data_IF_892408163749
#
_entry.id   IF_892408163749
#
_cell.length_a   1.000
_cell.length_b   1.000
_cell.length_c   1.000
_cell.angle_alpha   90.00
_cell.angle_beta   90.00
_cell.angle_gamma   90.00
#
_symmetry.space_group_name_H-M   'P 1'
#
loop_
_entity.id
_entity.type
_entity.pdbx_description
1 polymer ?
#
# COMPACT_ATOMS: atom_id res chain seq x y z
N UNK A 1 27.48 -22.11 35.86
CA UNK A 1 27.37 -21.25 37.22
C UNK A 1 26.25 -21.60 38.10
N UNK A 2 26.70 -22.81 39.08
CA UNK A 2 25.67 -22.90 39.80
C UNK A 2 25.09 -22.17 41.10
N UNK A 3 23.47 -22.01 40.70
CA UNK A 3 23.18 -21.19 41.64
C UNK A 3 22.06 -21.95 43.04
N UNK A 4 21.94 -21.54 44.06
CA UNK A 4 20.80 -22.06 45.52
C UNK A 4 19.72 -20.99 45.13
N UNK A 5 18.48 -20.70 45.24
CA UNK A 5 17.71 -20.08 45.00
C UNK A 5 16.87 -19.90 46.67
N UNK A 6 16.61 -18.99 47.26
CA UNK A 6 16.48 -19.03 48.63
C UNK A 6 14.91 -18.46 48.47
N UNK A 7 13.57 -19.34 49.01
CA UNK A 7 12.37 -18.54 48.93
C UNK A 7 11.89 -18.68 47.72
N UNK A 8 10.57 -19.85 47.60
CA UNK A 8 10.05 -20.19 46.06
C UNK A 8 8.67 -19.75 45.99
N UNK A 9 8.92 -18.71 46.29
CA UNK A 9 7.26 -18.22 46.44
C UNK A 9 7.28 -17.40 44.65
N UNK A 10 6.23 -16.72 44.72
CA UNK A 10 6.14 -15.99 43.05
C UNK A 10 7.25 -15.43 42.31
N UNK A 11 8.24 -14.84 43.45
CA UNK A 11 9.17 -14.52 42.77
C UNK A 11 10.54 -15.22 42.30
N UNK A 12 10.53 -16.31 43.42
CA UNK A 12 11.57 -17.32 43.13
C UNK A 12 11.08 -18.47 42.15
N UNK A 13 10.43 -18.60 42.01
CA UNK A 13 9.45 -19.45 40.62
C UNK A 13 9.89 -18.41 39.53
N UNK A 14 9.92 -17.65 39.47
CA UNK A 14 9.99 -16.80 38.22
C UNK A 14 11.48 -16.57 38.26
N UNK A 15 12.30 -16.83 38.87
CA UNK A 15 13.64 -16.90 38.44
C UNK A 15 13.99 -18.13 38.51
N UNK A 16 13.44 -19.05 38.82
CA UNK A 16 13.58 -20.64 38.66
C UNK A 16 13.49 -20.80 37.46
N UNK A 17 12.00 -20.57 36.68
CA UNK A 17 11.94 -20.47 34.82
C UNK A 17 12.84 -19.94 34.13
N UNK A 18 13.39 -18.82 34.84
CA UNK A 18 14.70 -18.05 34.29
C UNK A 18 15.75 -18.70 33.83
N UNK A 19 16.15 -19.37 34.83
CA UNK A 19 17.28 -20.01 35.28
C UNK A 19 17.67 -21.12 34.81
N UNK A 20 16.28 -21.63 34.45
CA UNK A 20 16.42 -23.24 33.74
C UNK A 20 16.15 -22.62 32.35
N UNK A 21 15.97 -21.89 31.54
CA UNK A 21 16.95 -21.67 30.21
C UNK A 21 17.62 -21.41 29.79
N UNK A 22 18.67 -20.77 30.90
CA UNK A 22 19.76 -20.51 30.61
C UNK A 22 20.82 -21.59 30.09
N UNK A 23 21.34 -21.90 29.43
CA UNK A 23 22.64 -23.17 29.10
C UNK A 23 23.79 -22.84 30.35
N UNK A 24 24.00 -21.85 30.63
CA UNK A 24 25.28 -21.43 31.29
C UNK A 24 24.98 -21.37 33.03
N UNK A 25 23.68 -21.79 33.45
CA UNK A 25 23.38 -21.56 34.84
C UNK A 25 22.68 -22.79 35.08
N UNK A 26 22.73 -23.70 36.06
CA UNK A 26 22.66 -24.83 36.79
C UNK A 26 22.27 -24.93 38.03
N UNK A 27 20.61 -24.83 38.14
CA UNK A 27 19.88 -24.87 39.39
C UNK A 27 20.17 -26.11 40.32
N UNK A 28 21.32 -25.68 41.77
CA UNK A 28 21.77 -26.78 42.30
C UNK A 28 20.55 -27.06 43.63
N UNK A 29 19.52 -25.79 43.73
CA UNK A 29 18.94 -26.70 45.19
C UNK A 29 17.77 -25.14 45.10
N UNK A 30 16.81 -25.56 45.56
CA UNK A 30 15.80 -24.60 45.79
C UNK A 30 15.32 -24.86 47.45
N UNK A 31 15.33 -23.83 48.16
CA UNK A 31 15.17 -23.36 49.73
C UNK A 31 13.95 -22.87 49.89
N UNK A 32 12.78 -23.27 50.30
CA UNK A 32 11.72 -22.79 50.87
C UNK A 32 11.21 -23.55 52.22
N UNK A 33 10.45 -22.82 53.03
CA UNK A 33 10.35 -23.18 54.44
C UNK A 33 8.74 -24.04 53.83
N UNK A 34 7.98 -23.57 53.02
CA UNK A 34 6.84 -24.13 53.01
C UNK A 34 7.25 -25.15 51.66
N UNK A 35 6.86 -26.55 51.74
CA UNK A 35 6.82 -27.45 50.58
C UNK A 35 5.84 -27.65 49.30
N UNK A 36 4.74 -26.77 49.67
CA UNK A 36 3.98 -26.44 48.61
C UNK A 36 3.82 -25.50 48.10
N UNK A 37 4.87 -24.49 48.22
CA UNK A 37 5.44 -23.12 46.92
C UNK A 37 5.24 -23.48 45.82
N UNK A 38 5.04 -22.63 44.92
CA UNK A 38 4.98 -22.79 43.33
C UNK A 38 6.01 -23.59 43.20
N UNK A 39 7.54 -22.28 43.84
CA UNK A 39 8.86 -22.96 43.13
C UNK A 39 9.10 -24.20 43.50
N UNK A 40 8.69 -24.79 44.76
CA UNK A 40 8.96 -25.76 45.12
C UNK A 40 8.15 -27.04 44.36
N UNK A 41 6.96 -27.14 43.63
CA UNK A 41 6.52 -28.15 42.78
C UNK A 41 7.02 -27.65 41.55
N UNK A 42 7.38 -26.64 41.05
CA UNK A 42 8.20 -26.64 39.75
C UNK A 42 9.55 -27.05 39.65
N UNK A 43 10.33 -26.80 41.11
CA UNK A 43 11.36 -27.91 41.31
C UNK A 43 11.70 -29.15 40.86
N UNK A 44 10.16 -29.90 41.87
CA UNK A 44 10.46 -31.19 41.70
C UNK A 44 9.89 -31.85 39.79
N UNK A 45 9.21 -30.75 39.46
CA UNK A 45 8.85 -31.34 38.10
C UNK A 45 10.12 -30.78 37.09
N UNK A 46 10.98 -30.12 37.35
CA UNK A 46 12.13 -30.09 36.78
C UNK A 46 13.55 -31.11 37.28
N UNK A 47 13.12 -31.58 37.92
CA UNK A 47 13.99 -32.39 38.30
C UNK A 47 15.02 -31.89 39.75
N UNK A 48 15.00 -30.70 39.93
CA UNK A 48 16.03 -29.84 40.94
C UNK A 48 15.69 -30.39 42.28
N UNK A 49 16.71 -30.42 43.21
CA UNK A 49 17.24 -30.34 44.74
C UNK A 49 16.37 -29.83 45.40
N UNK A 50 15.66 -29.73 46.04
CA UNK A 50 14.91 -28.65 47.21
C UNK A 50 14.86 -29.26 48.81
N UNK A 51 14.80 -28.29 49.37
CA UNK A 51 14.94 -28.20 51.07
C UNK A 51 13.88 -27.23 51.56
N UNK A 52 13.53 -26.93 52.83
CA UNK A 52 13.43 -26.78 53.70
C UNK A 52 14.04 -25.74 54.65
N UNK A 53 15.90 -26.33 54.64
CA UNK A 53 16.84 -25.99 55.62
C UNK A 53 17.81 -25.15 54.64
N UNK A 54 18.24 -24.18 54.92
CA UNK A 54 18.89 -23.78 54.09
C UNK A 54 20.22 -23.76 54.58
N UNK A 55 21.29 -24.67 55.11
CA UNK A 55 22.51 -25.40 55.94
C UNK A 55 22.32 -26.82 54.80
N UNK A 56 21.79 -27.29 54.15
CA UNK A 56 21.57 -27.79 53.10
C UNK A 56 22.54 -27.13 51.77
N UNK A 57 23.03 -26.52 51.16
CA UNK A 57 23.56 -25.45 50.68
C UNK A 57 24.70 -25.41 50.73
N UNK A 58 25.34 -26.59 49.93
CA UNK A 58 26.51 -27.13 49.60
C UNK A 58 27.93 -25.93 49.24
N UNK A 59 29.08 -26.28 49.00
CA UNK A 59 29.97 -25.84 48.65
C UNK A 59 30.40 -25.62 47.27
N UNK A 60 29.75 -26.59 46.25
CA UNK A 60 29.47 -26.74 44.89
C UNK A 60 28.28 -25.92 44.20
N UNK A 61 28.00 -25.01 45.19
CA UNK A 61 26.98 -23.53 44.99
C UNK A 61 27.79 -22.31 45.25
N UNK A 62 27.85 -21.70 43.91
CA UNK A 62 28.58 -20.42 43.38
C UNK A 62 28.17 -19.33 43.86
N UNK A 63 26.56 -18.99 43.55
CA UNK A 63 26.21 -18.26 43.85
C UNK A 63 24.41 -18.30 44.66
N UNK A 64 24.46 -18.00 45.70
CA UNK A 64 22.56 -18.23 46.44
C UNK A 64 21.80 -16.60 46.03
N UNK A 65 20.99 -17.22 45.69
CA UNK A 65 19.90 -16.10 45.35
C UNK A 65 18.80 -15.97 46.18
N UNK A 66 19.21 -14.99 47.02
CA UNK A 66 17.79 -14.81 48.44
C UNK A 66 17.03 -13.82 47.26
N UNK A 67 15.00 -14.75 46.90
CA UNK A 67 14.29 -13.69 47.17
C UNK A 67 12.86 -13.73 47.84
N UNK A 68 13.20 -14.26 48.83
CA UNK A 68 12.44 -14.23 50.04
C UNK A 68 11.79 -12.40 50.38
N UNK A 69 12.53 -11.25 50.20
CA UNK A 69 12.21 -10.18 50.50
C UNK A 69 12.57 -9.78 52.07
N UNK A 70 12.84 -11.16 52.98
CA UNK A 70 13.03 -10.93 54.43
C UNK A 70 14.42 -10.51 54.77
N UNK A 71 14.65 -9.17 55.58
CA UNK A 71 15.76 -8.79 55.80
C UNK A 71 16.53 -9.54 56.61
N UNK A 72 15.31 -9.90 58.12
CA UNK A 72 16.48 -11.18 58.59
C UNK A 72 16.94 -12.46 57.65
N UNK A 73 16.31 -12.76 56.89
CA UNK A 73 16.76 -14.10 55.79
C UNK A 73 17.96 -13.62 55.10
N UNK A 74 17.97 -12.19 54.96
CA UNK A 74 19.49 -11.80 54.02
C UNK A 74 20.29 -12.41 55.00
N UNK A 75 20.43 -10.96 55.99
CA UNK A 75 21.47 -10.85 57.05
C UNK A 75 21.75 -12.83 57.54
N UNK A 76 20.75 -13.61 57.63
CA UNK A 76 21.36 -15.07 58.13
C UNK A 76 21.99 -15.61 57.12
N UNK A 77 21.10 -15.59 55.72
CA UNK A 77 22.20 -15.85 54.61
C UNK A 77 23.95 -15.55 54.13
N UNK A 78 24.08 -14.06 54.94
CA UNK A 78 25.10 -13.31 54.54
C UNK A 78 26.10 -13.76 56.22
N UNK A 79 25.53 -14.30 56.87
CA UNK A 79 26.35 -14.55 58.00
C UNK A 79 27.00 -15.78 58.09
N UNK A 80 25.75 -16.59 57.80
CA UNK A 80 26.42 -18.19 57.33
C UNK A 80 26.80 -18.20 55.83
N UNK A 81 27.03 -17.84 55.29
CA UNK A 81 27.59 -18.06 53.55
C UNK A 81 28.60 -16.88 53.61
N UNK A 82 29.68 -16.33 54.13
CA UNK A 82 30.13 -14.98 54.07
C UNK A 82 31.29 -15.43 53.11
N UNK A 83 31.84 -16.37 52.51
CA UNK A 83 32.55 -16.31 51.54
C UNK A 83 32.32 -16.67 50.34
N UNK A 84 30.84 -16.80 49.95
CA UNK A 84 29.76 -17.06 48.78
C UNK A 84 29.18 -15.95 48.11
N UNK A 85 28.91 -15.77 46.75
CA UNK A 85 28.19 -14.51 46.08
C UNK A 85 26.82 -14.52 46.86
N UNK A 86 26.36 -13.63 46.87
CA UNK A 86 24.76 -13.62 47.52
C UNK A 86 23.93 -12.03 46.63
N UNK A 87 23.02 -12.68 45.70
CA UNK A 87 21.97 -11.67 45.19
C UNK A 87 21.06 -11.89 46.10
N UNK A 88 21.15 -10.07 46.62
CA UNK A 88 20.12 -10.06 47.34
C UNK A 88 18.99 -10.35 47.29
N UNK A 89 17.76 -10.17 47.62
CA UNK A 89 15.90 -9.33 47.49
C UNK A 89 16.32 -8.62 46.73
N UNK A 90 16.77 -7.12 46.85
CA UNK A 90 16.52 -6.18 45.70
C UNK A 90 17.07 -6.26 44.60
N UNK A 91 18.42 -7.12 43.99
CA UNK A 91 18.97 -7.26 43.13
C UNK A 91 17.90 -8.86 42.50
N UNK A 92 17.70 -9.59 43.31
CA UNK A 92 16.72 -10.44 42.50
C UNK A 92 15.26 -9.79 42.21
N UNK A 93 14.59 -8.85 42.37
CA UNK A 93 13.63 -8.58 42.31
C UNK A 93 13.70 -7.49 41.22
N UNK A 94 14.71 -6.73 41.49
CA UNK A 94 15.23 -6.13 39.92
C UNK A 94 15.42 -7.17 38.56
N UNK A 95 16.01 -8.19 39.02
CA UNK A 95 15.94 -9.14 37.94
C UNK A 95 14.72 -9.59 37.48
N UNK A 96 13.66 -10.28 38.65
CA UNK A 96 12.44 -10.50 38.42
C UNK A 96 11.44 -9.60 37.33
N UNK A 97 11.56 -8.15 37.99
CA UNK A 97 11.24 -6.85 36.54
C UNK A 97 11.72 -6.82 35.36
N UNK A 98 13.18 -7.24 34.89
CA UNK A 98 13.88 -7.25 33.80
C UNK A 98 13.24 -8.42 33.27
N UNK A 99 12.66 -9.44 33.65
CA UNK A 99 12.14 -10.58 33.22
C UNK A 99 10.88 -10.59 32.65
N UNK A 100 9.88 -9.32 33.51
CA UNK A 100 8.55 -9.54 33.48
C UNK A 100 8.52 -8.03 32.65
N UNK A 101 9.54 -7.47 32.04
CA UNK A 101 9.54 -6.52 30.77
C UNK A 101 10.06 -7.22 29.85
N UNK A 102 11.03 -7.97 29.96
CA UNK A 102 11.24 -9.41 28.49
C UNK A 102 10.33 -9.60 27.93
N UNK A 103 9.53 -10.32 28.76
CA UNK A 103 7.93 -11.15 28.48
C UNK A 103 7.12 -10.19 27.95
N UNK A 104 7.02 -8.78 28.17
CA UNK A 104 5.76 -7.95 27.69
C UNK A 104 6.37 -7.60 26.39
N UNK A 105 7.58 -7.44 26.27
CA UNK A 105 8.32 -7.01 24.72
C UNK A 105 8.09 -8.08 23.42
N UNK A 106 8.42 -9.27 24.07
CA UNK A 106 8.48 -10.39 23.48
C UNK A 106 6.59 -10.63 23.13
N UNK A 107 5.53 -11.00 23.51
CA UNK A 107 4.40 -10.34 23.72
C UNK A 107 4.01 -9.09 22.69
N UNK A 108 4.44 -8.08 22.79
CA UNK A 108 4.03 -6.62 22.04
C UNK A 108 4.93 -6.75 20.88
N UNK A 109 6.19 -7.86 20.65
CA UNK A 109 6.58 -8.12 19.15
C UNK A 109 6.01 -8.60 18.47
N UNK A 110 5.48 -10.09 18.81
CA UNK A 110 4.42 -11.17 18.34
C UNK A 110 3.09 -10.71 17.59
N UNK A 111 2.91 -9.82 18.91
CA UNK A 111 1.59 -8.39 17.78
C UNK A 111 1.44 -7.65 16.70
N UNK A 112 3.28 -7.19 16.78
CA UNK A 112 3.57 -6.85 15.54
C UNK A 112 3.71 -7.40 14.54
N UNK A 113 4.54 -8.74 14.67
CA UNK A 113 4.62 -9.36 13.50
C UNK A 113 3.58 -9.92 13.01
N UNK A 114 2.42 -10.01 13.59
CA UNK A 114 0.99 -10.50 13.35
C UNK A 114 0.13 -9.12 12.06
N UNK A 115 0.30 -7.83 12.59
CA UNK A 115 -0.20 -6.69 12.21
C UNK A 115 1.00 -6.57 10.55
N UNK A 116 1.69 -6.74 10.78
CA UNK A 116 3.23 -6.79 9.92
C UNK A 116 2.14 -8.18 8.65
N UNK A 117 2.50 -9.26 9.06
CA UNK A 117 1.64 -10.09 8.04
C UNK A 117 0.53 -10.09 7.18
N UNK A 118 -0.68 -9.57 8.00
CA UNK A 118 -1.69 -9.02 7.62
C UNK A 118 -1.74 -8.05 6.65
N UNK A 119 -0.95 -6.68 7.62
CA UNK A 119 -0.66 -5.60 6.29
C UNK A 119 0.39 -6.33 4.88
N UNK A 120 1.32 -6.73 4.78
CA UNK A 120 1.69 -6.98 3.94
C UNK A 120 0.93 -8.04 2.70
N UNK A 121 0.00 -9.10 3.38
CA UNK A 121 -0.67 -9.39 2.46
C UNK A 121 -1.85 -9.09 1.58
N UNK A 122 -2.42 -7.71 2.52
CA UNK A 122 -3.56 -6.84 1.76
C UNK A 122 -2.84 -5.71 1.06
N UNK A 123 -0.99 -5.00 1.18
CA UNK A 123 -0.74 -4.48 0.36
C UNK A 123 -0.31 -5.26 -1.11
N UNK A 124 0.02 -6.83 -1.08
CA UNK A 124 0.28 -7.18 -2.15
C UNK A 124 -1.45 -7.86 -2.88
N UNK A 125 -2.48 -8.26 -2.15
CA UNK A 125 -3.78 -7.90 -2.86
C UNK A 125 -3.81 -6.46 -3.40
N UNK A 126 -3.05 -5.27 -3.03
CA UNK A 126 -3.77 -3.80 -3.18
C UNK A 126 -2.72 -3.88 -4.86
N UNK A 127 -1.73 -4.17 -4.38
CA UNK A 127 -0.48 -4.19 -5.94
C UNK A 127 -1.16 -5.16 -7.00
N UNK A 128 -1.90 -6.27 -7.12
CA UNK A 128 -2.35 -7.01 -7.76
C UNK A 128 -3.73 -6.32 -8.63
N UNK A 129 -4.31 -5.64 -8.20
CA UNK A 129 -5.34 -4.82 -8.17
C UNK A 129 -4.69 -3.65 -9.08
N UNK A 130 -3.51 -2.54 -8.62
CA UNK A 130 -2.81 -1.80 -9.16
C UNK A 130 -2.12 -2.10 -11.03
N UNK A 131 -1.60 -3.34 -10.62
CA UNK A 131 -1.22 -3.89 -12.04
C UNK A 131 -2.20 -4.14 -13.09
N UNK A 132 -3.48 -4.78 -13.03
CA UNK A 132 -4.60 -5.21 -13.51
C UNK A 132 -4.87 -3.74 -13.55
N UNK A 133 -4.85 -2.47 -13.59
CA UNK A 133 -5.37 -1.20 -13.43
C UNK A 133 -4.82 -0.54 -14.51
N UNK A 134 -3.11 -0.74 -14.43
CA UNK A 134 -2.11 -0.42 -15.23
C UNK A 134 -2.76 -1.08 -16.65
N UNK A 135 -2.82 -2.17 -16.68
CA UNK A 135 -3.21 -2.90 -18.11
C UNK A 135 -4.32 -2.66 -18.76
N UNK A 136 -5.36 -1.92 -17.75
CA UNK A 136 -6.39 -1.74 -18.87
C UNK A 136 -6.41 -0.28 -19.25
N UNK A 137 -5.86 0.70 -18.47
CA UNK A 137 -5.51 1.79 -18.56
C UNK A 137 -4.48 1.90 -19.79
N UNK A 138 -3.62 1.06 -20.34
CA UNK A 138 -2.69 1.05 -21.70
C UNK A 138 -4.04 0.69 -22.67
N UNK A 139 -4.34 -0.02 -22.28
CA UNK A 139 -6.01 -0.66 -23.36
C UNK A 139 -6.67 0.79 -23.77
N UNK A 140 -7.07 0.54 -22.81
CA UNK A 140 -8.24 2.20 -22.69
C UNK A 140 -7.06 3.26 -23.77
N UNK A 141 -6.31 3.31 -23.82
CA UNK A 141 -5.23 4.45 -24.16
C UNK A 141 -5.19 4.00 -25.91
N UNK A 142 -4.70 2.85 -25.82
CA UNK A 142 -4.93 2.50 -27.02
C UNK A 142 -6.03 2.69 -28.01
N UNK A 143 -7.26 2.42 -27.13
CA UNK A 143 -8.29 2.53 -27.96
C UNK A 143 -8.96 3.81 -28.33
N UNK A 144 -8.18 4.45 -27.48
CA UNK A 144 -8.19 6.13 -27.51
C UNK A 144 -7.74 7.03 -28.82
N UNK A 145 -6.18 6.26 -29.04
CA UNK A 145 -5.71 6.63 -30.62
C UNK A 145 -6.20 6.15 -31.11
N UNK A 146 -7.04 5.34 -31.38
CA UNK A 146 -7.63 4.62 -32.53
C UNK A 146 -8.96 5.31 -32.75
N UNK A 147 -9.76 5.45 -31.67
CA UNK A 147 -10.89 6.26 -32.02
C UNK A 147 -10.28 7.73 -32.26
N UNK A 148 -9.89 8.64 -31.49
CA UNK A 148 -9.00 10.01 -32.15
C UNK A 148 -8.81 10.00 -33.36
N UNK A 149 -7.83 8.74 -34.11
CA UNK A 149 -7.24 9.00 -35.81
C UNK A 149 -8.53 8.68 -36.65
N UNK A 150 -9.48 7.52 -36.17
CA UNK A 150 -10.67 7.57 -37.07
C UNK A 150 -11.45 9.13 -36.96
N UNK A 151 -11.86 9.31 -35.72
CA UNK A 151 -12.25 11.12 -36.06
C UNK A 151 -11.47 12.29 -36.77
N UNK A 152 -10.48 12.35 -36.78
CA UNK A 152 -9.26 12.65 -37.28
C UNK A 152 -10.23 12.59 -39.10
N UNK A 153 -9.89 11.28 -39.57
CA UNK A 153 -10.09 11.36 -40.81
C UNK A 153 -11.37 11.12 -41.28
N UNK A 154 -12.65 10.79 -40.85
CA UNK A 154 -14.10 11.54 -40.67
C UNK A 154 -14.03 13.36 -40.92
N UNK A 155 -13.35 14.24 -40.03
CA UNK A 155 -13.31 15.37 -40.31
C UNK A 155 -12.94 15.73 -41.95
N UNK A 156 -11.45 15.09 -42.06
CA UNK A 156 -10.76 15.02 -43.05
C UNK A 156 -12.37 15.18 -44.40
N UNK A 157 -11.99 13.84 -44.25
CA UNK A 157 -13.66 13.32 -45.39
C UNK A 157 -14.47 14.59 -45.53
N UNK A 158 -14.88 14.64 -44.12
CA UNK A 158 -16.04 15.66 -44.24
C UNK A 158 -15.63 17.05 -44.76
N UNK A 159 -14.37 17.82 -44.64
CA UNK A 159 -14.31 18.68 -44.96
C UNK A 159 -14.17 18.90 -46.37
N UNK A 160 -13.47 17.77 -47.24
CA UNK A 160 -13.30 17.55 -48.88
C UNK A 160 -14.78 17.93 -49.33
N UNK A 161 -16.13 16.86 -48.57
CA UNK A 161 -17.43 17.41 -49.30
C UNK A 161 -17.55 18.46 -49.06
N UNK A 162 -17.45 19.03 -47.86
CA UNK A 162 -18.09 20.39 -47.67
C UNK A 162 -17.33 21.72 -48.74
N UNK A 163 -16.29 21.08 -49.05
CA UNK A 163 -15.44 22.05 -50.14
C UNK A 163 -16.33 21.67 -51.29
N UNK A 164 -16.29 20.69 -51.77
CA UNK A 164 -16.78 20.24 -52.91
C UNK A 164 -18.68 20.78 -53.40
N UNK A 165 -19.22 20.82 -52.11
CA UNK A 165 -20.18 21.56 -51.70
C UNK A 165 -20.27 23.09 -52.13
N UNK A 166 -19.08 23.47 -51.59
CA UNK A 166 -18.99 25.14 -52.01
C UNK A 166 -18.69 25.20 -53.49
N UNK A 167 -18.08 24.25 -53.86
CA UNK A 167 -17.45 24.36 -55.78
C UNK A 167 -18.82 24.21 -56.25
N UNK A 168 -19.95 23.72 -56.25
CA UNK A 168 -21.32 22.91 -56.92
C UNK A 168 -22.27 24.60 -56.64
N UNK A 169 -22.00 24.78 -55.38
CA UNK A 169 -23.06 26.42 -54.72
C UNK A 169 -22.31 27.52 -55.89
N UNK A 170 -21.12 27.61 -56.03
CA UNK A 170 -20.64 28.35 -57.17
C UNK A 170 -20.79 28.45 -58.29
N UNK A 171 -21.25 27.23 -58.84
CA UNK A 171 -21.49 26.98 -60.02
C UNK A 171 -22.95 27.32 -60.20
N UNK A 172 -24.23 26.80 -59.12
CA UNK A 172 -25.15 26.94 -59.33
C UNK A 172 -25.52 28.53 -59.42
N UNK A 173 -24.76 29.55 -58.52
CA UNK A 173 -24.64 31.14 -58.37
C UNK A 173 -24.36 31.39 -59.69
N UNK A 174 -23.80 31.06 -60.35
CA UNK A 174 -23.22 31.91 -61.86
C UNK A 174 -24.25 31.47 -62.91
N UNK A 175 -24.99 29.78 -62.80
CA UNK A 175 -25.70 29.52 -63.83
C UNK A 175 -27.15 30.20 -63.40
N UNK A 176 -27.48 30.89 -62.20
CA UNK A 176 -28.28 31.55 -62.18
C UNK A 176 -28.53 32.99 -62.66
N UNK A 177 -26.83 33.37 -62.59
CA UNK A 177 -26.82 35.11 -62.49
C UNK A 177 -26.96 34.64 -64.57
N UNK A 178 -26.54 33.96 -65.22
CA UNK A 178 -26.92 33.36 -66.77
C UNK A 178 -28.24 33.68 -66.96
N UNK A 179 -29.46 33.28 -66.02
CA UNK A 179 -30.32 32.82 -66.09
C UNK A 179 -31.33 34.09 -65.82
N UNK A 180 -30.63 34.88 -65.10
CA UNK A 180 -31.32 36.29 -64.98
C UNK A 180 -30.99 37.07 -65.94
N UNK A 181 -29.89 37.32 -66.42
CA UNK A 181 -29.87 37.88 -67.85
C UNK A 181 -30.06 37.60 -68.66
N UNK A 182 -30.29 36.38 -69.37
CA UNK A 182 -31.36 35.95 -70.55
C UNK A 182 -33.00 36.57 -70.22
N UNK A 183 -33.01 35.85 -68.98
CA UNK A 183 -34.66 36.68 -68.38
C UNK A 183 -34.61 37.96 -68.70
N UNK A 184 -33.70 38.85 -68.26
CA UNK A 184 -34.14 40.12 -68.65
C UNK A 184 -33.83 40.30 -70.14
N UNK A 185 -32.93 39.82 -71.31
CA UNK A 185 -33.06 39.75 -72.10
C UNK A 185 -34.35 39.38 -73.15
N UNK A 186 -35.06 38.77 -72.72
CA UNK A 186 -36.35 38.14 -73.06
C UNK A 186 -37.34 39.32 -72.67
N UNK A 187 -37.46 40.08 -72.05
CA UNK A 187 -38.26 41.63 -72.02
C UNK A 187 -39.33 40.87 -71.17
N UNK A 188 -40.41 41.09 -71.54
CA UNK A 188 -41.51 41.10 -70.77
C UNK A 188 -41.81 39.63 -70.77
N UNK A 189 -41.37 38.49 -71.99
CA UNK A 189 -41.47 37.29 -71.83
C UNK A 189 -40.55 36.22 -71.06
N UNK A 190 -39.80 37.34 -70.47
CA UNK A 190 -38.63 36.63 -68.91
C UNK A 190 -39.11 36.75 -67.78
N UNK A 191 -39.90 37.70 -67.48
CA UNK A 191 -40.18 38.06 -66.18
C UNK A 191 -40.64 36.64 -65.23
N UNK A 192 -41.08 35.94 -65.89
CA UNK A 192 -41.26 34.29 -64.59
C UNK A 192 -40.04 33.67 -64.54
N UNK A 193 -39.18 34.02 -65.35
CA UNK A 193 -37.54 33.15 -65.54
C UNK A 193 -37.07 34.04 -64.32
N UNK A 194 -36.99 35.43 -64.32
CA UNK A 194 -36.35 35.85 -63.41
C UNK A 194 -36.55 35.77 -62.32
N UNK A 195 -37.48 35.80 -61.22
CA UNK A 195 -38.37 35.26 -60.47
C UNK A 195 -37.53 33.92 -60.05
N UNK A 196 -37.71 33.13 -60.83
CA UNK A 196 -37.01 31.53 -60.64
C UNK A 196 -35.56 32.02 -60.19
N UNK A 197 -34.67 32.59 -61.28
CA UNK A 197 -33.42 33.01 -61.26
C UNK A 197 -33.04 33.29 -59.84
N UNK A 198 -33.76 34.55 -59.45
CA UNK A 198 -33.28 35.34 -58.49
C UNK A 198 -33.74 34.09 -56.93
N UNK A 199 -34.28 33.18 -57.09
CA UNK A 199 -34.45 32.42 -55.89
C UNK A 199 -33.67 31.29 -55.79
N UNK A 200 -32.98 30.55 -56.93
CA UNK A 200 -32.22 29.91 -57.27
C UNK A 200 -30.67 30.61 -56.83
N UNK A 201 -30.49 31.75 -56.89
CA UNK A 201 -29.41 32.50 -56.40
C UNK A 201 -29.53 32.64 -54.95
N UNK A 202 -30.74 33.10 -54.22
CA UNK A 202 -30.75 33.06 -53.01
C UNK A 202 -30.80 31.74 -52.17
N UNK A 203 -30.86 30.51 -52.62
CA UNK A 203 -30.33 29.43 -52.14
C UNK A 203 -29.07 28.74 -51.90
N UNK A 204 -28.60 29.22 -53.60
CA UNK A 204 -27.19 29.49 -53.18
C UNK A 204 -26.56 30.21 -52.63
N UNK A 205 -26.71 31.51 -52.46
CA UNK A 205 -26.13 32.32 -51.23
C UNK A 205 -26.24 31.57 -49.32
N UNK A 206 -27.47 31.40 -49.40
CA UNK A 206 -27.94 30.51 -47.99
C UNK A 206 -27.15 28.98 -47.97
N UNK A 207 -26.92 28.37 -49.04
CA UNK A 207 -26.23 26.73 -48.79
C UNK A 207 -24.99 27.25 -48.70
N UNK A 208 -24.12 28.12 -49.04
CA UNK A 208 -22.47 28.57 -49.17
C UNK A 208 -22.70 29.04 -47.57
N UNK A 209 -23.66 29.82 -47.09
CA UNK A 209 -23.40 29.88 -45.57
C UNK A 209 -23.51 28.94 -44.94
N UNK A 210 -24.22 28.33 -45.23
CA UNK A 210 -24.60 26.88 -43.82
C UNK A 210 -23.01 26.24 -44.17
N UNK A 211 -22.77 26.08 -45.82
CA UNK A 211 -21.08 25.41 -45.79
C UNK A 211 -20.34 26.40 -44.92
N UNK A 212 -20.00 27.35 -45.09
CA UNK A 212 -19.06 27.51 -43.95
C UNK A 212 -18.90 27.56 -42.36
N UNK A 213 -20.80 27.41 -41.94
CA UNK A 213 -20.73 27.42 -40.67
C UNK A 213 -19.97 26.25 -40.53
N UNK A 214 -20.72 24.91 -41.30
CA UNK A 214 -20.38 23.31 -41.19
C UNK A 214 -18.36 23.05 -41.09
N UNK A 215 -17.34 24.01 -42.36
CA UNK A 215 -16.31 24.17 -41.81
C UNK A 215 -16.03 24.94 -40.75
N UNK A 216 -16.36 26.17 -40.00
CA UNK A 216 -15.91 26.51 -39.04
C UNK A 216 -16.24 25.13 -37.71
N UNK A 217 -17.29 24.34 -37.55
CA UNK A 217 -17.33 23.52 -36.64
C UNK A 217 -16.33 22.23 -36.81
N UNK A 218 -16.43 21.90 -38.02
CA UNK A 218 -15.05 20.67 -38.64
C UNK A 218 -13.86 21.93 -38.04
N UNK A 219 -13.59 22.82 -37.99
CA UNK A 219 -11.80 23.30 -37.68
C UNK A 219 -11.91 23.41 -35.96
N UNK A 220 -12.98 23.42 -35.15
CA UNK A 220 -13.42 23.30 -33.71
C UNK A 220 -13.27 21.94 -33.25
N UNK A 221 -14.26 21.15 -34.15
CA UNK A 221 -13.26 19.47 -33.76
C UNK A 221 -12.17 18.80 -34.28
N UNK A 222 -10.82 19.91 -35.01
CA UNK A 222 -10.36 19.10 -35.31
C UNK A 222 -9.14 19.46 -34.04
N UNK A 223 -9.23 20.61 -33.59
CA UNK A 223 -8.82 21.28 -32.13
C UNK A 223 -9.02 20.29 -31.04
N UNK A 224 -10.42 19.81 -31.03
CA UNK A 224 -10.79 19.01 -29.58
C UNK A 224 -10.19 18.13 -30.11
N UNK A 225 -9.79 16.98 -31.37
CA UNK A 225 -9.61 15.78 -31.61
C UNK A 225 -7.92 15.93 -31.09
N UNK A 226 -7.44 17.25 -31.46
CA UNK A 226 -5.60 17.47 -31.24
C UNK A 226 -5.70 17.59 -29.40
N UNK A 227 -6.76 17.47 -28.77
CA UNK A 227 -6.93 18.20 -27.29
C UNK A 227 -6.75 16.82 -26.40
N UNK A 228 -7.58 15.95 -27.43
CA UNK A 228 -7.72 14.58 -26.76
C UNK A 228 -6.58 13.98 -26.80
N UNK A 229 -5.81 13.95 -27.84
CA UNK A 229 -4.03 13.38 -27.94
C UNK A 229 -3.08 13.88 -27.28
N UNK A 230 -3.40 15.09 -27.02
CA UNK A 230 -2.60 15.45 -25.66
C UNK A 230 -3.18 15.00 -24.24
N UNK A 231 -4.30 14.75 -24.19
CA UNK A 231 -4.79 13.99 -22.36
C UNK A 231 -4.29 12.77 -22.76
N UNK A 232 -4.55 12.04 -24.16
CA UNK A 232 -3.96 10.53 -23.97
C UNK A 232 -2.35 10.22 -24.03
N UNK A 233 -1.81 11.20 -25.18
CA UNK A 233 -0.28 11.48 -23.54
C UNK A 233 0.38 11.76 -22.66
N UNK A 234 -0.70 11.88 -21.85
CA UNK A 234 -0.18 12.33 -20.43
C UNK A 234 -0.86 11.17 -19.78
N UNK A 235 -1.67 10.47 -20.47
CA UNK A 235 -2.53 9.39 -19.69
C UNK A 235 -1.38 8.21 -19.90
N UNK A 236 -0.71 8.87 -21.02
CA UNK A 236 0.31 7.15 -21.23
C UNK A 236 1.66 7.46 -20.41
N UNK A 237 1.87 8.74 -19.88
CA UNK A 237 3.20 8.75 -18.94
C UNK A 237 3.14 8.93 -17.90
N UNK A 238 1.29 8.66 -17.35
CA UNK A 238 0.95 8.50 -15.95
C UNK A 238 1.05 7.03 -15.66
N UNK A 239 0.62 6.54 -16.30
CA UNK A 239 0.44 4.99 -17.03
C UNK A 239 2.27 4.24 -16.43
N UNK A 240 3.17 4.71 -17.28
CA UNK A 240 4.37 4.47 -16.91
C UNK A 240 5.10 4.65 -15.44
N UNK A 241 4.19 5.85 -14.90
CA UNK A 241 4.91 6.46 -13.84
C UNK A 241 4.33 5.01 -12.05
N UNK A 242 3.22 4.86 -12.79
CA UNK A 242 2.41 4.10 -11.88
C UNK A 242 2.57 2.95 -11.93
N UNK A 243 3.26 2.28 -12.96
CA UNK A 243 3.81 0.59 -13.11
C UNK A 243 5.22 0.74 -12.10
N UNK A 244 5.85 1.98 -12.78
CA UNK A 244 7.41 1.95 -11.59
C UNK A 244 6.82 2.30 -10.18
N UNK A 245 6.26 2.87 -9.70
CA UNK A 245 5.37 3.00 -8.36
C UNK A 245 5.24 1.65 -7.66
N UNK A 246 4.41 0.79 -8.40
CA UNK A 246 3.85 -0.69 -8.34
C UNK A 246 4.77 -1.81 -8.03
N UNK A 247 5.87 -1.69 -8.91
CA UNK A 247 7.40 -2.24 -8.81
C UNK A 247 8.05 -1.91 -8.10
N UNK A 248 8.23 -0.79 -7.39
CA UNK A 248 8.84 -0.44 -5.94
C UNK A 248 8.18 -1.00 -5.07
N UNK A 249 6.60 -1.18 -4.69
CA UNK A 249 6.18 -1.47 -3.92
C UNK A 249 5.90 -3.37 -3.52
N UNK A 250 6.23 -3.41 -4.82
CA UNK A 250 6.28 -4.87 -4.70
C UNK A 250 7.73 -5.52 -4.17
N UNK A 251 8.93 -5.02 -4.22
CA UNK A 251 10.04 -4.34 -3.88
C UNK A 251 10.10 -4.51 -2.60
N UNK A 252 9.64 -3.77 -1.95
CA UNK A 252 9.25 -3.65 -0.59
C UNK A 252 8.52 -4.42 -0.03
N UNK A 253 7.46 -4.79 -0.25
CA UNK A 253 6.90 -6.17 0.17
C UNK A 253 7.54 -7.48 0.40
N UNK A 254 8.33 -8.00 -0.49
CA UNK A 254 9.25 -9.05 -0.49
C UNK A 254 10.50 -9.18 0.95
N UNK A 255 10.88 -7.57 0.77
CA UNK A 255 12.01 -7.15 1.84
C UNK A 255 11.31 -7.77 3.04
N UNK A 256 10.12 -7.44 3.37
CA UNK A 256 9.43 -7.24 4.48
C UNK A 256 8.78 -8.83 4.81
N UNK A 257 8.36 -9.61 3.67
CA UNK A 257 7.95 -11.25 3.64
C UNK A 257 9.19 -11.73 4.39
N UNK A 258 10.73 -11.46 3.35
CA UNK A 258 11.57 -11.90 3.89
C UNK A 258 11.88 -11.95 5.50
N UNK A 259 11.95 -11.03 6.08
CA UNK A 259 12.14 -10.64 7.28
C UNK A 259 11.23 -11.36 8.43
N UNK A 260 9.81 -11.55 8.34
CA UNK A 260 8.98 -12.23 9.16
C UNK A 260 9.12 -13.30 9.03
N UNK A 261 9.26 -14.05 7.32
CA UNK A 261 9.79 -15.85 7.37
C UNK A 261 11.25 -16.35 8.53
N UNK A 262 11.75 -15.29 9.40
CA UNK A 262 12.84 -15.75 9.90
C UNK A 262 12.86 -15.10 10.81
#
# INVERSE_FOLDING_TARGET
MKVAIIGAGNGGTKLLKLFKEMDNVIIGLVVDKNYNAPGITLAKEYGIRYTDDMSNIDNGIDVIIEATGVKKIADEVKDKFPQKQIVDSQMAELMMRIVDKQVSISDQLNNQLDIINNTTEVLKKEMDKVSTTTKLLNDVSHNLIHSSNESKQYITQTDEIINSVNHITQQIKILGLNANIEAARAGEHGRGFSVVANEVQKLSDNTKMFADEISGLLKSLSIENENINNQIEKLGSLTEEQDDMASNVNGVIQKLASKVAR
#
